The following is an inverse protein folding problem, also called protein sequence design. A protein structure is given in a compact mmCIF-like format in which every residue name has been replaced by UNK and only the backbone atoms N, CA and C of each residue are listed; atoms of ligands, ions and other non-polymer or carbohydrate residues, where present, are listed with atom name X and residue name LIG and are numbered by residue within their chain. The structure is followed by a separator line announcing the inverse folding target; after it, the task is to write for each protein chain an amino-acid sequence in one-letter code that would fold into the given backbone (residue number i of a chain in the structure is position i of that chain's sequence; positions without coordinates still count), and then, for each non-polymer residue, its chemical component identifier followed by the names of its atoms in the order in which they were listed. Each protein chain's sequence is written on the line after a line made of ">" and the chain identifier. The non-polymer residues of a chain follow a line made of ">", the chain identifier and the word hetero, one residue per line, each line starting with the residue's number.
data_IF_639211319965
#
_entry.id   IF_639211319965
#
_cell.length_a   1.000
_cell.length_b   1.000
_cell.length_c   1.000
_cell.angle_alpha   90.00
_cell.angle_beta   90.00
_cell.angle_gamma   90.00
#
_symmetry.space_group_name_H-M   'P 1'
#
loop_
_entity.id
_entity.type
_entity.pdbx_description
1 polymer ?
#
# COMPACT_ATOMS: atom_id res chain seq x y z
N UNK A 1 4.83 0.28 16.32
CA UNK A 1 4.89 -0.34 15.20
C UNK A 1 3.80 -1.78 16.41
N UNK A 2 2.75 -2.25 15.71
CA UNK A 2 1.64 -3.31 16.18
C UNK A 2 1.20 -3.87 15.38
N UNK A 3 0.73 -5.34 15.56
CA UNK A 3 -0.18 -5.74 14.83
C UNK A 3 -1.51 -6.05 15.05
N UNK A 4 -2.33 -6.33 14.09
CA UNK A 4 -3.86 -6.42 14.24
C UNK A 4 -4.23 -7.91 13.92
N UNK A 5 -4.93 -8.81 14.75
CA UNK A 5 -5.73 -10.23 14.10
C UNK A 5 -6.63 -9.40 13.54
N UNK A 6 -7.30 -11.38 12.48
CA UNK A 6 -8.61 -11.07 12.37
C UNK A 6 -9.55 -10.82 13.15
N UNK A 7 -9.52 -10.83 14.25
CA UNK A 7 -10.81 -10.39 15.91
C UNK A 7 -10.63 -9.36 16.08
N UNK A 8 -9.28 -9.04 15.89
CA UNK A 8 -9.46 -7.27 16.73
C UNK A 8 -10.51 -6.06 15.93
N UNK A 9 -10.74 -5.19 16.53
CA UNK A 9 -11.59 -4.08 16.01
C UNK A 9 -11.05 -3.35 15.13
N UNK A 10 -9.67 -3.35 14.95
CA UNK A 10 -9.17 -2.36 14.54
C UNK A 10 -8.37 -2.80 13.09
N UNK A 11 -9.55 -4.62 12.82
CA UNK A 11 -8.54 -4.70 11.39
C UNK A 11 -9.44 -4.45 10.66
N UNK A 12 -8.78 -4.28 9.50
CA UNK A 12 -9.84 -3.86 8.16
C UNK A 12 -11.04 -4.75 8.22
N UNK A 13 -12.35 -4.32 7.61
CA UNK A 13 -13.80 -4.83 7.85
C UNK A 13 -13.32 -5.91 6.04
N UNK A 14 -12.80 -4.79 5.17
CA UNK A 14 -13.06 -4.90 3.84
C UNK A 14 -11.80 -6.57 3.64
N UNK A 15 -11.12 -6.57 4.51
CA UNK A 15 -10.03 -7.57 4.29
C UNK A 15 -10.02 -8.57 5.05
N UNK A 16 -11.29 -8.71 6.02
CA UNK A 16 -12.14 -10.19 6.45
C UNK A 16 -12.81 -10.75 5.61
N UNK A 17 -13.39 -10.35 4.60
CA UNK A 17 -14.16 -10.63 3.40
C UNK A 17 -13.74 -11.88 2.41
N UNK A 18 -12.44 -11.28 2.15
CA UNK A 18 -11.54 -12.16 0.75
C UNK A 18 -11.43 -13.50 1.26
N UNK A 19 -11.46 -14.21 0.36
CA UNK A 19 -11.07 -15.55 0.32
C UNK A 19 -10.29 -15.81 1.46
N UNK A 20 -8.81 -15.68 1.55
CA UNK A 20 -7.49 -15.63 2.79
C UNK A 20 -7.12 -14.53 3.21
N UNK A 21 -7.63 -13.97 4.38
CA UNK A 21 -7.44 -13.29 4.98
C UNK A 21 -6.26 -13.38 5.95
N UNK A 22 -5.81 -12.47 6.00
CA UNK A 22 -4.15 -12.70 6.69
C UNK A 22 -4.62 -12.83 8.49
N UNK A 23 -4.03 -13.34 8.59
CA UNK A 23 -4.97 -13.97 10.74
C UNK A 23 -4.16 -12.69 11.04
N UNK A 24 -3.24 -12.49 10.65
CA UNK A 24 -1.87 -11.50 11.64
C UNK A 24 -1.30 -10.51 10.17
N UNK A 25 -2.09 -9.49 10.97
CA UNK A 25 -1.77 -8.32 10.12
C UNK A 25 -0.55 -6.99 10.46
N UNK A 26 0.82 -7.10 10.25
CA UNK A 26 1.65 -6.02 10.64
C UNK A 26 1.40 -4.80 10.32
N UNK A 27 1.79 -3.52 11.11
CA UNK A 27 1.17 -1.75 10.95
C UNK A 27 2.38 -2.09 11.56
N UNK A 28 3.46 -0.33 10.70
CA UNK A 28 3.92 0.45 11.26
C UNK A 28 3.05 1.85 10.72
N UNK A 29 3.25 2.42 12.13
CA UNK A 29 2.22 3.97 12.31
C UNK A 29 0.86 2.71 12.94
N UNK A 30 -0.14 3.71 12.14
CA UNK A 30 -1.22 3.12 12.76
C UNK A 30 -2.41 3.13 11.00
N UNK A 31 -3.66 2.08 10.59
CA UNK A 31 -4.26 1.55 10.15
C UNK A 31 -5.27 3.23 9.82
N UNK A 32 -4.96 4.02 8.64
CA UNK A 32 -6.31 5.16 9.00
C UNK A 32 -7.14 4.78 9.23
N UNK A 33 -8.66 5.36 9.90
CA UNK A 33 -9.87 5.46 9.49
C UNK A 33 -10.30 5.61 8.29
N UNK A 34 -11.40 4.57 8.48
CA UNK A 34 -12.25 4.20 7.11
C UNK A 34 -10.84 4.23 5.81
N UNK A 35 -10.19 2.96 6.41
CA UNK A 35 -9.07 2.37 5.45
C UNK A 35 -9.74 1.56 4.28
N UNK A 36 -10.91 1.37 4.26
CA UNK A 36 -12.18 0.87 3.55
C UNK A 36 -12.73 1.76 2.22
N UNK A 37 -13.02 2.55 2.85
CA UNK A 37 -13.17 3.84 1.72
C UNK A 37 -11.24 4.25 0.85
N UNK A 38 -10.83 3.27 0.44
CA UNK A 38 -9.69 3.68 -0.62
C UNK A 38 -9.55 3.06 -1.67
N UNK A 39 -8.61 3.13 -2.56
CA UNK A 39 -8.38 2.96 -3.76
C UNK A 39 -7.25 2.73 -4.46
N UNK A 40 -6.79 1.47 -5.03
CA UNK A 40 -5.25 0.48 -5.24
C UNK A 40 -4.80 1.72 -6.39
N UNK A 41 -3.91 1.63 -6.72
CA UNK A 41 -3.28 2.30 -8.25
C UNK A 41 -2.15 1.75 -8.14
N UNK A 42 -2.34 0.67 -9.36
CA UNK A 42 -0.90 -0.15 -9.27
C UNK A 42 -0.85 -0.45 -10.92
N UNK A 43 0.24 -1.31 -11.56
CA UNK A 43 0.47 -1.45 -12.76
C UNK A 43 1.69 -1.72 -13.46
N UNK A 44 2.28 -0.66 -14.39
CA UNK A 44 3.40 -2.01 -14.65
C UNK A 44 4.90 -1.80 -14.17
N UNK A 45 5.74 -2.77 -13.96
CA UNK A 45 7.00 -2.25 -13.32
C UNK A 45 7.98 -1.82 -14.24
N UNK A 46 8.12 -1.57 -15.29
CA UNK A 46 8.24 -0.30 -16.52
C UNK A 46 7.52 0.36 -16.78
N UNK A 47 7.20 1.59 -16.39
CA UNK A 47 6.27 2.33 -16.85
C UNK A 47 7.07 3.59 -18.13
N UNK A 48 6.31 4.14 -18.62
CA UNK A 48 6.74 5.32 -19.66
C UNK A 48 6.72 6.46 -19.17
N UNK A 49 7.59 7.76 -18.86
CA UNK A 49 7.18 8.99 -18.24
C UNK A 49 5.47 9.22 -18.11
N UNK A 50 5.05 8.70 -19.00
CA UNK A 50 3.66 9.37 -19.21
C UNK A 50 2.79 8.67 -18.21
N UNK A 51 3.13 7.42 -17.97
CA UNK A 51 2.20 6.90 -17.25
C UNK A 51 2.77 6.60 -15.68
N UNK A 52 4.04 7.18 -15.44
CA UNK A 52 4.95 7.78 -14.35
C UNK A 52 3.54 8.94 -14.02
N UNK A 53 3.37 9.96 -14.82
CA UNK A 53 2.97 11.24 -14.25
C UNK A 53 1.35 10.93 -13.99
N UNK A 54 0.99 10.34 -15.24
CA UNK A 54 -0.62 10.00 -15.08
C UNK A 54 -0.86 9.37 -13.69
N UNK A 55 0.29 8.13 -13.18
CA UNK A 55 0.06 7.38 -11.70
C UNK A 55 -0.20 8.89 -10.85
N UNK A 56 1.30 9.50 -10.75
CA UNK A 56 1.15 10.58 -10.18
C UNK A 56 0.04 11.42 -9.62
N UNK A 57 -0.68 11.77 -10.80
CA UNK A 57 -2.49 12.80 -11.53
C UNK A 57 -2.90 12.01 -10.82
N UNK A 58 -3.15 11.31 -11.43
CA UNK A 58 -4.40 10.21 -10.30
C UNK A 58 -4.49 10.56 -9.12
N UNK A 59 -3.24 9.84 -8.43
CA UNK A 59 -3.14 9.27 -7.15
C UNK A 59 -3.34 10.96 -6.33
N UNK A 60 -3.26 12.05 -6.65
CA UNK A 60 -2.84 13.00 -6.51
C UNK A 60 -4.58 13.44 -6.51
N UNK A 61 -5.06 13.66 -7.31
CA UNK A 61 -6.77 13.85 -7.56
C UNK A 61 -7.33 13.07 -6.74
N UNK A 62 -6.94 11.79 -6.81
CA UNK A 62 -8.01 10.99 -5.85
C UNK A 62 -7.75 11.44 -4.12
N UNK A 63 -6.55 11.81 -4.05
CA UNK A 63 -6.38 12.40 -2.10
C UNK A 63 -6.72 13.58 -2.03
N UNK A 64 -6.95 14.58 -3.12
CA UNK A 64 -7.80 16.03 -2.53
C UNK A 64 -9.19 15.89 -2.63
N UNK A 65 -9.86 14.71 -3.22
CA UNK A 65 -11.75 14.37 -2.87
C UNK A 65 -11.51 13.33 -1.29
N UNK A 66 -10.70 12.83 -0.98
CA UNK A 66 -10.29 12.44 0.44
C UNK A 66 -10.54 10.62 0.50
N UNK A 67 -9.93 10.27 -0.22
CA UNK A 67 -9.80 8.70 -0.41
C UNK A 67 -8.03 8.19 -0.79
N UNK A 68 -8.05 7.18 0.34
CA UNK A 68 -6.75 6.69 0.15
C UNK A 68 -6.33 6.00 -0.80
N UNK A 69 -4.51 6.20 -0.94
CA UNK A 69 -4.15 5.39 -1.52
C UNK A 69 -3.41 4.55 -0.97
N UNK A 70 -3.82 3.00 -1.87
CA UNK A 70 -3.26 1.59 -1.46
C UNK A 70 -2.48 1.52 -2.74
N UNK A 71 -1.08 0.71 -2.30
CA UNK A 71 -0.09 0.51 -3.52
C UNK A 71 0.95 -1.16 -2.56
N UNK A 72 1.72 -0.80 -3.53
CA UNK A 72 2.85 -2.41 -2.89
C UNK A 72 4.14 -1.70 -2.74
N UNK A 73 4.36 -0.25 -3.35
CA UNK A 73 6.08 0.38 -2.83
C UNK A 73 6.81 -0.20 -3.86
N UNK A 74 6.64 -0.85 -5.05
CA UNK A 74 7.27 -0.95 -5.97
C UNK A 74 8.21 -0.12 -6.19
N UNK A 75 9.19 -0.27 -7.32
CA UNK A 75 10.01 1.08 -8.08
C UNK A 75 8.95 1.65 -9.51
N UNK A 76 7.84 1.41 -9.23
CA UNK A 76 7.33 1.93 -11.01
C UNK A 76 6.24 2.61 -10.24
N UNK A 77 5.04 2.41 -10.99
CA UNK A 77 3.37 3.18 -10.88
C UNK A 77 3.31 2.92 -9.35
N UNK A 78 3.53 2.23 -8.29
CA UNK A 78 3.68 2.35 -7.22
C UNK A 78 4.23 3.29 -6.97
N UNK A 79 5.31 3.93 -7.25
CA UNK A 79 6.13 4.61 -6.36
C UNK A 79 5.31 5.80 -6.72
N UNK A 80 4.92 6.49 -7.99
CA UNK A 80 4.52 7.36 -8.19
C UNK A 80 2.56 7.39 -7.87
N UNK A 81 2.72 6.80 -7.51
CA UNK A 81 1.42 7.15 -7.00
C UNK A 81 1.24 6.90 -5.45
N UNK A 82 1.96 6.85 -4.72
CA UNK A 82 2.57 7.32 -3.52
C UNK A 82 2.89 8.51 -3.41
N UNK A 83 4.01 8.65 -3.90
CA UNK A 83 4.20 10.23 -4.10
C UNK A 83 3.38 11.41 -4.62
N UNK A 84 1.94 10.93 -5.20
CA UNK A 84 0.89 11.90 -5.37
C UNK A 84 0.50 11.67 -4.51
N UNK A 85 -0.31 11.14 -3.79
CA UNK A 85 -0.77 10.78 -2.35
C UNK A 85 -0.21 11.70 -1.27
N UNK A 86 1.31 11.71 -0.95
CA UNK A 86 1.57 12.30 -0.24
C UNK A 86 1.79 13.78 -0.44
N UNK A 87 2.23 14.23 -2.11
CA UNK A 87 2.13 15.60 -2.49
C UNK A 87 0.85 16.21 -2.15
N UNK A 88 -0.39 15.36 -2.52
CA UNK A 88 -1.54 15.94 -2.23
C UNK A 88 -1.89 16.08 -0.38
N UNK A 89 -1.40 16.07 0.23
CA UNK A 89 -1.07 16.14 1.60
C UNK A 89 -2.14 14.88 2.60
N UNK A 90 -2.25 13.84 1.76
CA UNK A 90 -3.51 12.55 2.04
C UNK A 90 -2.77 11.56 2.73
N UNK A 91 -2.92 10.82 3.05
CA UNK A 91 -3.19 9.36 3.33
C UNK A 91 -2.66 8.28 2.78
N UNK A 92 -1.76 7.34 2.49
CA UNK A 92 -0.92 6.49 1.38
C UNK A 92 -0.62 5.00 2.31
N UNK A 93 -0.97 4.30 1.84
CA UNK A 93 -0.99 2.58 2.40
C UNK A 93 0.30 2.16 1.58
N UNK A 94 1.21 1.48 2.35
CA UNK A 94 1.99 0.56 1.50
C UNK A 94 1.95 -0.26 1.82
N UNK A 95 1.28 -2.07 0.93
CA UNK A 95 1.08 -2.81 1.21
C UNK A 95 2.78 -3.91 1.12
N UNK A 96 3.34 -4.15 1.72
CA UNK A 96 4.58 -4.51 1.73
C UNK A 96 4.81 -6.42 1.39
N UNK A 97 5.44 -6.57 0.30
CA UNK A 97 6.14 -7.91 -0.15
C UNK A 97 7.19 -8.89 1.14
N UNK A 98 7.56 -7.78 2.29
CA UNK A 98 8.42 -8.74 3.18
C UNK A 98 8.24 -8.05 4.54
N UNK A 99 8.68 -8.46 5.28
CA UNK A 99 7.99 -8.28 6.51
C UNK A 99 8.57 -6.78 7.11
N UNK A 100 7.88 -6.09 7.82
CA UNK A 100 8.34 -4.46 8.21
C UNK A 100 9.34 -3.86 8.72
N UNK A 101 10.38 -4.90 8.66
CA UNK A 101 11.98 -4.22 9.17
C UNK A 101 12.90 -4.68 7.93
N UNK A 102 12.39 -4.84 6.95
CA UNK A 102 13.08 -5.21 5.80
C UNK A 102 12.45 -4.06 4.65
N UNK A 103 13.40 -3.04 4.64
CA UNK A 103 13.05 -2.01 3.78
C UNK A 103 13.55 -2.87 1.97
N UNK A 104 12.39 -2.79 1.67
CA UNK A 104 12.77 -3.40 -0.11
C UNK A 104 11.43 -2.73 -1.09
N UNK A 105 11.66 -1.94 -2.03
CA UNK A 105 13.04 -2.13 -2.84
C UNK A 105 13.73 -1.50 -1.96
N UNK A 106 15.03 -0.76 -1.89
CA UNK A 106 16.17 -0.40 -1.26
C UNK A 106 16.12 1.32 -1.69
N UNK A 107 16.00 1.38 -3.08
CA UNK A 107 15.74 3.07 -3.78
C UNK A 107 14.71 3.56 -3.34
N UNK A 108 13.61 3.30 -2.75
CA UNK A 108 12.17 4.17 -2.06
C UNK A 108 12.47 3.86 -0.33
N UNK A 109 14.18 3.74 -0.11
CA UNK A 109 14.04 3.90 1.75
C UNK A 109 13.31 5.27 1.73
N UNK A 110 13.79 6.35 1.19
CA UNK A 110 13.48 8.10 1.42
C UNK A 110 12.03 8.03 1.23
N UNK A 111 11.68 7.68 -0.36
CA UNK A 111 10.18 7.47 -0.19
C UNK A 111 9.19 6.72 0.89
N UNK A 112 9.55 5.47 1.63
CA UNK A 112 9.03 5.03 2.83
C UNK A 112 9.12 5.95 4.19
N UNK A 113 10.44 6.69 4.30
CA UNK A 113 10.47 7.20 5.39
C UNK A 113 9.59 8.88 5.43
N UNK A 114 9.38 9.08 3.96
CA UNK A 114 8.12 10.30 3.89
C UNK A 114 7.12 9.94 4.34
N UNK A 115 6.61 8.33 3.62
CA UNK A 115 5.23 7.75 4.17
C UNK A 115 4.93 7.30 5.53
N UNK A 116 6.03 7.20 6.22
CA UNK A 116 6.09 6.90 7.32
C UNK A 116 5.54 8.03 8.31
N UNK A 117 5.94 9.17 7.97
CA UNK A 117 5.54 10.64 8.37
C UNK A 117 3.52 10.60 8.63
N UNK A 118 3.48 10.62 7.60
CA UNK A 118 1.83 11.01 7.61
C UNK A 118 1.10 9.63 6.77
N UNK A 119 1.70 8.14 6.33
CA UNK A 119 0.99 7.36 6.09
C UNK A 119 1.23 5.99 6.89
N UNK A 120 1.18 5.05 6.06
CA UNK A 120 1.43 3.72 7.23
C UNK A 120 1.54 2.55 5.75
N UNK A 121 2.94 1.74 6.75
CA UNK A 121 3.30 0.55 5.89
C UNK A 121 2.43 -1.15 6.74
N UNK A 122 1.98 -1.49 5.42
CA UNK A 122 1.49 -2.80 6.63
C UNK A 122 2.27 -4.16 5.66
N UNK A 123 1.94 -5.19 6.24
CA UNK A 123 2.67 -6.51 5.68
C UNK A 123 1.93 -7.49 6.34
N UNK A 124 1.92 -9.01 5.97
CA UNK A 124 1.61 -10.07 6.52
C UNK A 124 2.36 -10.78 7.00
N UNK A 125 3.56 -10.53 6.59
CA UNK A 125 5.13 -11.13 6.56
C UNK A 125 5.47 -11.03 8.14
N UNK A 126 6.07 -12.27 8.56
CA UNK A 126 6.89 -11.79 9.75
C UNK A 126 8.07 -11.12 10.00
N UNK A 127 8.69 -9.96 10.36
CA UNK A 127 9.05 -8.82 10.89
C UNK A 127 10.40 -8.90 9.85
N UNK A 128 11.20 -9.89 10.03
CA UNK A 128 12.38 -10.46 9.32
C UNK A 128 12.43 -11.22 8.14
N UNK A 129 11.38 -11.34 7.52
CA UNK A 129 10.93 -12.03 6.31
C UNK A 129 11.56 -11.47 5.23
N UNK A 130 12.78 -11.92 4.28
CA UNK A 130 13.40 -11.18 2.89
C UNK A 130 12.01 -11.03 2.19
N UNK A 131 12.77 -10.03 1.16
CA UNK A 131 11.39 -10.40 -0.29
C UNK A 131 11.79 -11.14 -0.79
N UNK A 132 10.51 -12.03 -1.72
CA UNK A 132 11.02 -13.41 -2.17
C UNK A 132 9.43 -12.65 -3.69
N UNK A 133 10.23 -13.54 -4.58
CA UNK A 133 9.25 -13.38 -5.93
C UNK A 133 8.15 -14.08 -5.57
N UNK A 134 7.74 -14.95 -5.05
CA UNK A 134 6.53 -15.98 -4.71
C UNK A 134 5.82 -15.05 -3.85
N UNK A 135 5.80 -13.86 -3.43
CA UNK A 135 5.31 -13.15 -2.31
C UNK A 135 5.02 -12.02 -3.37
N UNK A 136 4.88 -11.59 -4.35
CA UNK A 136 4.43 -10.76 -4.91
C UNK A 136 2.70 -10.74 -5.57
N UNK A 137 2.36 -11.91 -5.78
CA UNK A 137 1.03 -12.21 -6.23
C UNK A 137 0.09 -12.49 -5.06
N UNK A 138 0.73 -13.01 -3.71
CA UNK A 138 0.21 -13.19 -2.53
C UNK A 138 -0.18 -11.90 -1.87
N UNK A 139 0.98 -10.46 -2.26
CA UNK A 139 0.53 -9.57 -1.25
C UNK A 139 -0.57 -9.11 -2.01
N UNK A 140 -0.56 -9.09 -3.73
CA UNK A 140 -1.96 -8.40 -4.56
C UNK A 140 -3.20 -8.48 -3.86
N UNK A 141 -3.34 -9.48 -3.28
CA UNK A 141 -4.78 -9.72 -2.67
C UNK A 141 -5.53 -8.81 -1.65
N UNK A 142 -4.11 -8.53 -0.61
CA UNK A 142 -4.23 -7.73 0.43
C UNK A 142 -4.47 -5.67 -0.37
N UNK A 143 -4.02 -5.77 -1.12
CA UNK A 143 -4.23 -4.35 -2.10
C UNK A 143 -5.94 -4.20 -2.78
N UNK A 144 -5.84 -5.20 -3.55
CA UNK A 144 -7.44 -5.43 -3.80
C UNK A 144 -8.46 -5.45 -2.71
N UNK A 145 -8.04 -6.05 -1.79
CA UNK A 145 -8.91 -6.46 -0.90
C UNK A 145 -9.11 -5.33 0.38
N UNK A 146 -8.50 -4.69 0.77
CA UNK A 146 -8.98 -3.08 1.24
C UNK A 146 -9.28 -2.34 0.82
N UNK A 147 -9.36 -2.01 -0.80
CA UNK A 147 -9.64 -1.13 -1.15
C UNK A 147 -11.26 -1.28 -2.04
N UNK A 148 -12.11 -0.44 -2.38
CA UNK A 148 -13.08 -0.30 -3.30
C UNK A 148 -13.04 -0.20 -4.76
N UNK A 149 -11.95 -0.51 -5.07
CA UNK A 149 -11.17 -0.49 -6.75
C UNK A 149 -10.06 -0.92 -6.53
N UNK A 150 -9.49 -0.58 -8.10
CA UNK A 150 -8.50 -0.79 -8.29
C UNK A 150 -8.22 -0.02 -9.76
N UNK A 151 -7.54 1.36 -10.06
CA UNK A 151 -7.07 1.86 -11.34
C UNK A 151 -5.66 1.06 -11.50
N UNK A 152 -5.67 0.62 -12.59
CA UNK A 152 -4.55 -0.59 -13.41
C UNK A 152 -3.74 0.88 -14.38
N UNK A 153 -2.46 1.30 -14.67
CA UNK A 153 -2.08 1.88 -15.52
C UNK A 153 -1.31 0.77 -16.21
N UNK A 154 -1.34 -0.12 -16.76
CA UNK A 154 -0.35 -0.88 -17.99
C UNK A 154 -0.32 -0.40 -18.82
#
# INVERSE_FOLDING_TARGET
>A
MSGCTVGDPAYPQSLRQICDPPLILYVKRELPQNIDYSLAVVGSHRPTRYREKLSYDIAYALTENGLKIVSGGAHDIDTYAHQGALDAGGHTVVVMRCGLGVIYPASNQQLFEKIVASGTLISEYSMTMPPRGSNFPQRNRLISGLTLGTVVSV
#
